data_IF_044612024587
#
_entry.id   IF_044612024587
#
_cell.length_a   1.000
_cell.length_b   1.000
_cell.length_c   1.000
_cell.angle_alpha   90.00
_cell.angle_beta   90.00
_cell.angle_gamma   90.00
#
_symmetry.space_group_name_H-M   'P 1'
#
loop_
_entity.id
_entity.type
_entity.pdbx_description
1 polymer ?
#
# COMPACT_ATOMS: atom_id res chain seq x y z
N UNK A 1 -9.96 -42.50 63.77
CA UNK A 1 -10.21 -41.40 63.53
C UNK A 1 -11.70 -41.39 63.05
N UNK A 2 -12.55 -40.14 63.04
CA UNK A 2 -14.04 -40.45 63.06
C UNK A 2 -14.21 -39.91 61.57
N UNK A 3 -14.79 -40.41 60.81
CA UNK A 3 -15.81 -40.00 59.54
C UNK A 3 -16.15 -38.69 59.52
N UNK A 4 -16.44 -38.69 60.67
CA UNK A 4 -17.90 -37.27 60.17
C UNK A 4 -16.34 -35.88 60.96
N UNK A 5 -15.12 -36.11 61.51
CA UNK A 5 -14.18 -35.03 61.27
C UNK A 5 -13.60 -34.67 60.04
N UNK A 6 -13.76 -36.35 59.43
CA UNK A 6 -12.81 -36.32 57.69
C UNK A 6 -13.89 -35.24 56.78
N UNK A 7 -15.10 -35.40 57.11
CA UNK A 7 -16.23 -34.93 56.04
C UNK A 7 -16.12 -33.47 56.37
N UNK A 8 -16.37 -32.96 57.62
CA UNK A 8 -16.29 -31.34 58.01
C UNK A 8 -14.64 -30.85 58.15
N UNK A 9 -13.58 -31.69 57.40
CA UNK A 9 -12.13 -30.69 57.23
C UNK A 9 -12.45 -30.89 55.95
N UNK A 10 -12.99 -31.76 54.49
CA UNK A 10 -12.94 -31.59 53.49
C UNK A 10 -14.28 -30.88 52.64
N UNK A 11 -14.81 -30.18 53.54
CA UNK A 11 -16.00 -29.13 53.79
C UNK A 11 -15.59 -27.89 53.82
N UNK A 12 -14.69 -27.77 54.63
CA UNK A 12 -13.82 -26.55 55.04
C UNK A 12 -12.83 -26.06 53.69
N UNK A 13 -12.14 -26.99 53.51
CA UNK A 13 -10.74 -26.96 52.99
C UNK A 13 -11.59 -26.77 51.20
N UNK A 14 -12.92 -27.03 50.80
CA UNK A 14 -13.43 -26.40 49.81
C UNK A 14 -14.21 -25.23 49.58
N UNK A 15 -14.70 -24.77 50.83
CA UNK A 15 -15.03 -23.33 50.67
C UNK A 15 -14.14 -22.44 50.88
N UNK A 16 -13.07 -22.74 51.45
CA UNK A 16 -11.55 -22.25 51.40
C UNK A 16 -11.25 -21.80 49.96
N UNK A 17 -10.83 -22.66 49.04
CA UNK A 17 -10.97 -22.76 47.51
C UNK A 17 -11.72 -22.06 46.87
N UNK A 18 -12.99 -21.98 47.33
CA UNK A 18 -14.45 -21.37 46.45
C UNK A 18 -14.07 -19.93 46.31
N UNK A 19 -14.03 -19.31 47.59
CA UNK A 19 -13.57 -17.78 47.79
C UNK A 19 -12.43 -17.66 47.17
N UNK A 20 -10.76 -18.21 47.44
CA UNK A 20 -10.00 -17.72 46.94
C UNK A 20 -10.15 -17.63 45.55
N UNK A 21 -10.66 -18.38 44.84
CA UNK A 21 -11.26 -18.94 43.19
C UNK A 21 -12.21 -17.56 42.74
N UNK A 22 -13.12 -17.59 43.65
CA UNK A 22 -14.06 -16.06 43.49
C UNK A 22 -13.21 -14.60 43.86
N UNK A 23 -12.18 -14.72 44.82
CA UNK A 23 -11.62 -13.11 44.95
C UNK A 23 -10.48 -13.21 43.80
N UNK A 24 -9.86 -14.02 43.44
CA UNK A 24 -8.84 -14.17 42.02
C UNK A 24 -9.61 -13.67 40.76
N UNK A 25 -11.17 -14.17 40.38
CA UNK A 25 -11.51 -14.14 39.35
C UNK A 25 -12.35 -12.72 39.24
N UNK A 26 -12.80 -12.06 40.92
CA UNK A 26 -13.33 -10.50 41.01
C UNK A 26 -11.73 -9.64 40.55
N UNK A 27 -10.31 -9.72 41.26
CA UNK A 27 -9.44 -8.92 40.88
C UNK A 27 -8.90 -9.59 39.25
N UNK A 28 -9.50 -10.33 38.52
CA UNK A 28 -9.02 -10.17 37.54
C UNK A 28 -10.21 -9.74 36.12
N UNK A 29 -11.30 -9.75 36.74
CA UNK A 29 -12.64 -9.17 36.32
C UNK A 29 -12.53 -7.49 36.28
N UNK A 30 -11.86 -6.89 37.05
CA UNK A 30 -12.21 -5.77 37.62
C UNK A 30 -11.14 -4.98 37.00
N UNK A 31 -11.84 -4.04 35.60
CA UNK A 31 -10.91 -3.39 35.17
C UNK A 31 -10.33 -2.43 35.70
N UNK A 32 -8.55 -2.79 35.24
CA UNK A 32 -7.67 -1.96 36.22
C UNK A 32 -7.73 -0.70 35.92
N UNK A 33 -7.55 0.47 36.79
CA UNK A 33 -7.90 1.83 36.82
C UNK A 33 -7.13 2.49 35.20
N UNK A 34 -6.04 1.45 35.16
CA UNK A 34 -5.12 1.84 34.26
C UNK A 34 -5.44 1.24 32.48
N UNK A 35 -6.46 0.68 32.32
CA UNK A 35 -6.94 0.26 31.42
C UNK A 35 -7.68 1.16 30.57
N UNK A 36 -8.33 1.57 30.84
CA UNK A 36 -9.04 2.97 30.64
C UNK A 36 -8.12 3.61 29.80
N UNK A 37 -6.98 4.12 30.67
CA UNK A 37 -5.87 5.11 30.60
C UNK A 37 -5.40 4.60 29.66
N UNK A 38 -4.74 3.83 29.29
CA UNK A 38 -3.67 3.13 28.56
C UNK A 38 -4.57 2.91 26.62
N UNK A 39 -5.75 2.62 27.27
CA UNK A 39 -6.32 2.83 26.07
C UNK A 39 -7.03 3.73 25.23
N UNK A 40 -6.81 4.83 26.56
CA UNK A 40 -7.11 6.86 25.92
C UNK A 40 -5.77 7.25 25.49
N UNK A 41 -4.70 6.90 26.18
CA UNK A 41 -3.54 7.06 25.87
C UNK A 41 -3.16 6.90 24.41
N UNK A 42 -3.30 5.84 23.96
CA UNK A 42 -3.44 4.87 22.57
C UNK A 42 -4.17 5.53 21.33
N UNK A 43 -5.66 5.62 21.83
CA UNK A 43 -6.21 6.56 20.92
C UNK A 43 -5.76 8.15 20.49
N UNK A 44 -5.44 9.03 21.72
CA UNK A 44 -4.79 9.96 21.99
C UNK A 44 -3.50 10.49 21.01
N UNK A 45 -3.05 9.09 20.90
CA UNK A 45 -1.52 8.88 19.62
C UNK A 45 -1.74 8.52 18.74
N UNK A 46 -2.60 7.93 18.37
CA UNK A 46 -3.00 6.89 16.68
C UNK A 46 -3.31 8.49 16.01
N UNK A 47 -4.42 9.95 17.07
CA UNK A 47 -4.95 11.11 16.41
C UNK A 47 -3.60 11.58 15.93
N UNK A 48 -2.66 11.68 16.53
CA UNK A 48 -1.25 12.53 16.35
C UNK A 48 -0.46 11.51 15.22
N UNK A 49 -1.25 10.42 14.65
CA UNK A 49 0.09 9.82 13.32
C UNK A 49 -0.67 10.51 12.32
N UNK A 50 1.17 11.03 11.62
CA UNK A 50 0.70 11.93 10.15
C UNK A 50 0.09 12.10 9.19
N UNK A 51 -0.51 10.69 9.05
CA UNK A 51 -1.65 10.36 8.35
C UNK A 51 -3.00 11.06 8.56
N UNK A 52 -3.03 11.52 9.90
CA UNK A 52 -4.17 12.23 10.43
C UNK A 52 -4.26 13.54 10.26
N UNK A 53 -2.93 14.19 10.54
CA UNK A 53 -2.74 15.67 10.24
C UNK A 53 -3.06 16.14 8.76
N UNK A 54 -3.59 17.53 8.61
CA UNK A 54 -4.05 18.01 7.53
C UNK A 54 -2.60 18.29 7.08
N UNK A 55 -2.72 18.28 5.75
CA UNK A 55 -1.85 18.21 4.42
C UNK A 55 -1.46 19.90 4.70
N UNK A 56 0.02 20.43 4.88
CA UNK A 56 0.33 21.80 4.73
C UNK A 56 1.23 22.05 3.75
N UNK A 57 1.06 22.96 3.23
CA UNK A 57 2.20 23.72 2.08
C UNK A 57 3.13 24.71 2.64
N UNK A 58 4.80 24.11 3.00
CA UNK A 58 5.75 24.25 3.63
C UNK A 58 6.06 25.23 2.50
N UNK A 59 6.98 26.71 3.26
CA UNK A 59 7.50 27.46 2.10
C UNK A 59 8.72 26.82 1.52
N UNK A 60 8.76 26.98 0.13
CA UNK A 60 9.14 26.44 -1.19
C UNK A 60 11.58 27.05 -0.21
N UNK A 61 12.20 25.88 -0.77
CA UNK A 61 13.29 25.93 0.08
C UNK A 61 14.47 26.88 -1.20
N UNK A 62 14.35 28.22 -1.01
CA UNK A 62 15.35 29.34 -1.61
C UNK A 62 16.98 28.85 -2.01
N UNK A 63 17.11 28.88 -3.44
CA UNK A 63 18.44 28.20 -3.75
C UNK A 63 18.77 29.16 -4.90
N UNK A 64 20.17 29.91 -5.04
CA UNK A 64 20.35 30.88 -6.39
C UNK A 64 20.36 30.35 -7.59
N UNK A 65 19.63 30.68 -8.26
CA UNK A 65 19.11 29.89 -9.64
C UNK A 65 20.19 28.64 -10.04
N UNK A 66 19.59 27.79 -9.52
CA UNK A 66 19.69 25.92 -9.93
C UNK A 66 19.25 25.18 -11.25
N UNK A 67 20.18 25.31 -12.38
CA UNK A 67 19.75 24.68 -13.41
C UNK A 67 19.03 23.38 -13.71
N UNK A 68 19.58 22.49 -12.41
CA UNK A 68 18.91 21.09 -12.00
C UNK A 68 17.63 21.10 -11.48
N UNK A 69 16.96 22.13 -10.78
CA UNK A 69 15.88 21.82 -10.10
C UNK A 69 14.67 22.89 -11.00
N UNK A 70 13.72 22.05 -11.58
CA UNK A 70 13.08 22.59 -12.73
C UNK A 70 11.54 22.56 -12.08
N UNK A 71 11.23 22.20 -10.99
CA UNK A 71 9.98 22.22 -10.74
C UNK A 71 10.00 22.08 -9.23
N UNK A 72 9.19 22.58 -8.43
CA UNK A 72 8.78 22.99 -6.89
C UNK A 72 9.19 21.58 -5.79
N UNK A 73 8.71 20.45 -6.55
CA UNK A 73 9.65 19.19 -5.37
C UNK A 73 11.29 18.98 -5.92
N UNK A 74 11.46 19.52 -6.97
CA UNK A 74 13.13 19.37 -7.11
C UNK A 74 13.58 20.21 -6.15
N UNK A 75 13.11 21.50 -5.87
CA UNK A 75 14.09 22.12 -4.65
C UNK A 75 13.77 21.64 -3.39
N UNK A 76 12.77 21.04 -3.15
CA UNK A 76 12.93 19.92 -1.92
C UNK A 76 13.92 18.96 -1.90
N UNK A 77 14.21 18.63 -2.98
CA UNK A 77 15.15 17.27 -3.10
C UNK A 77 16.35 17.81 -3.18
N UNK A 78 16.40 19.01 -3.58
CA UNK A 78 17.93 19.25 -3.59
C UNK A 78 18.44 20.58 -2.20
N UNK A 79 17.46 20.41 -1.29
CA UNK A 79 18.07 20.71 -0.32
C UNK A 79 18.33 19.41 0.49
N UNK A 80 17.60 18.50 0.39
CA UNK A 80 18.25 17.20 1.30
C UNK A 80 19.49 17.11 0.64
N UNK A 81 20.09 16.68 -0.47
CA UNK A 81 21.22 16.89 -1.36
C UNK A 81 22.04 17.64 -0.65
N UNK A 82 21.98 18.88 -0.54
CA UNK A 82 22.46 19.67 0.02
C UNK A 82 22.79 19.79 1.32
N UNK A 83 21.93 19.37 2.38
CA UNK A 83 22.18 19.30 3.51
C UNK A 83 22.69 17.87 4.01
N UNK A 84 22.96 16.77 2.96
CA UNK A 84 24.13 15.80 2.95
C UNK A 84 25.82 16.09 2.41
N UNK A 85 25.52 17.25 2.12
CA UNK A 85 27.24 17.73 1.55
C UNK A 85 26.98 16.94 -0.19
N UNK A 86 26.23 16.32 -0.77
CA UNK A 86 26.02 16.03 -2.26
C UNK A 86 26.10 16.75 -3.05
N UNK A 87 26.05 16.36 -4.59
CA UNK A 87 25.68 17.32 -5.23
C UNK A 87 24.85 16.29 -6.24
N UNK A 88 23.86 17.15 -7.21
CA UNK A 88 23.65 16.31 -7.97
C UNK A 88 23.44 15.60 -9.48
N UNK A 89 23.39 14.63 -9.74
CA UNK A 89 23.82 13.30 -10.23
C UNK A 89 23.61 14.20 -11.80
N UNK A 90 24.20 14.04 -12.63
CA UNK A 90 24.35 14.77 -14.66
C UNK A 90 22.92 13.72 -14.67
N UNK A 91 22.10 14.45 -15.77
CA UNK A 91 21.53 13.98 -16.45
C UNK A 91 22.11 12.55 -17.65
N UNK A 92 21.24 11.54 -17.46
CA UNK A 92 21.54 10.05 -18.26
C UNK A 92 21.74 10.39 -19.56
N UNK A 93 22.11 9.70 -20.63
CA UNK A 93 22.26 9.61 -21.77
C UNK A 93 20.97 9.05 -22.09
N UNK A 94 20.62 9.56 -23.44
CA UNK A 94 19.21 9.37 -23.91
C UNK A 94 19.08 7.89 -24.64
N UNK A 95 19.96 7.35 -25.06
CA UNK A 95 19.70 5.78 -25.19
C UNK A 95 19.41 4.63 -23.49
N UNK A 96 20.14 5.57 -22.96
CA UNK A 96 19.86 4.98 -20.81
C UNK A 96 18.71 5.59 -20.78
N UNK A 97 17.72 6.86 -21.27
CA UNK A 97 16.94 7.18 -20.71
C UNK A 97 15.58 6.22 -21.02
N UNK A 98 15.66 6.20 -22.83
CA UNK A 98 14.40 5.32 -23.14
C UNK A 98 14.85 3.81 -22.99
N UNK A 99 15.77 3.29 -22.89
CA UNK A 99 15.45 1.77 -22.48
C UNK A 99 15.27 1.80 -20.91
N UNK A 100 15.49 2.57 -20.27
CA UNK A 100 14.84 2.73 -18.66
C UNK A 100 13.46 2.96 -18.66
N UNK A 101 12.56 3.61 -19.09
CA UNK A 101 11.04 4.23 -19.26
C UNK A 101 10.56 3.22 -20.31
N UNK A 102 10.65 2.92 -20.60
CA UNK A 102 10.27 1.28 -21.43
C UNK A 102 10.38 0.21 -20.07
N UNK A 103 11.44 -0.30 -19.60
CA UNK A 103 11.27 -1.25 -18.78
C UNK A 103 10.66 -1.20 -17.31
N UNK A 104 10.62 0.46 -17.16
CA UNK A 104 9.28 0.67 -16.01
C UNK A 104 8.16 0.86 -16.23
N UNK A 105 7.92 1.57 -17.51
CA UNK A 105 6.51 1.56 -17.64
C UNK A 105 5.92 0.39 -19.02
N UNK A 106 6.48 -0.18 -19.53
CA UNK A 106 5.99 -1.57 -19.93
C UNK A 106 6.49 -2.92 -19.86
N UNK A 107 7.85 -2.54 -18.83
CA UNK A 107 8.58 -4.00 -18.75
C UNK A 107 8.71 -5.08 -19.70
N UNK A 108 9.09 -4.22 -21.34
CA UNK A 108 10.30 -5.09 -22.60
C UNK A 108 10.90 -3.75 -22.57
N UNK A 109 12.13 -4.24 -23.33
CA UNK A 109 12.93 -3.30 -24.29
C UNK A 109 12.17 -2.18 -25.21
N UNK A 110 12.93 -0.65 -25.75
CA UNK A 110 11.78 -0.44 -27.05
C UNK A 110 12.77 -1.17 -28.29
N UNK A 111 12.11 -0.82 -28.94
CA UNK A 111 12.74 -1.41 -30.11
C UNK A 111 13.69 -0.17 -30.74
N UNK A 112 14.64 -0.55 -31.72
CA UNK A 112 15.52 0.08 -32.60
C UNK A 112 14.95 1.26 -33.23
N UNK A 113 14.02 1.08 -34.14
CA UNK A 113 13.32 2.09 -34.75
C UNK A 113 13.12 3.36 -33.81
N UNK A 114 12.49 2.69 -32.66
CA UNK A 114 12.21 3.64 -31.55
C UNK A 114 12.98 4.18 -30.81
N UNK A 115 14.54 3.36 -30.44
CA UNK A 115 15.67 3.80 -29.91
C UNK A 115 16.02 5.41 -31.14
N UNK A 116 16.28 4.71 -32.01
CA UNK A 116 16.86 6.04 -32.92
C UNK A 116 16.09 7.09 -33.23
N UNK A 117 14.47 6.87 -33.19
CA UNK A 117 13.91 8.36 -33.56
C UNK A 117 13.66 8.89 -32.19
N UNK A 118 14.14 8.19 -30.99
CA UNK A 118 13.96 9.35 -29.84
C UNK A 118 15.38 9.90 -29.32
N UNK A 119 16.98 9.36 -29.97
CA UNK A 119 17.78 10.20 -29.53
C UNK A 119 18.24 11.35 -31.18
N UNK A 120 17.71 10.98 -31.88
CA UNK A 120 17.43 11.57 -33.18
C UNK A 120 16.82 12.98 -32.67
N UNK A 121 15.56 12.99 -31.98
CA UNK A 121 14.80 14.06 -31.96
C UNK A 121 15.31 14.98 -31.36
N UNK A 122 15.47 16.24 -31.81
CA UNK A 122 16.04 17.34 -31.27
C UNK A 122 14.70 18.01 -30.31
N UNK A 123 13.54 18.32 -30.63
CA UNK A 123 12.60 18.99 -29.65
C UNK A 123 12.77 18.23 -27.89
N UNK A 124 13.03 19.75 -27.58
CA UNK A 124 13.38 19.80 -25.85
C UNK A 124 12.01 18.70 -25.22
N UNK A 125 10.90 18.68 -25.52
CA UNK A 125 9.70 18.31 -25.33
C UNK A 125 9.49 16.65 -25.73
N UNK A 126 10.57 16.09 -26.53
CA UNK A 126 10.75 14.57 -26.67
C UNK A 126 10.79 13.43 -25.96
N UNK A 127 11.34 13.65 -24.41
CA UNK A 127 11.17 13.01 -23.66
C UNK A 127 9.41 12.84 -23.07
N UNK A 128 9.02 14.03 -22.68
CA UNK A 128 7.45 13.43 -22.16
C UNK A 128 6.31 13.28 -23.31
N UNK A 129 6.54 13.75 -24.79
CA UNK A 129 6.02 13.17 -25.06
C UNK A 129 5.82 11.73 -25.47
N UNK A 130 7.23 10.93 -24.89
CA UNK A 130 7.87 9.37 -25.14
C UNK A 130 6.50 8.95 -23.75
N UNK A 131 7.27 9.37 -22.74
CA UNK A 131 6.16 8.94 -21.68
C UNK A 131 4.47 8.95 -21.73
N UNK A 132 4.41 10.08 -22.32
CA UNK A 132 2.92 10.10 -22.47
C UNK A 132 2.40 9.19 -23.82
N UNK A 133 3.11 8.59 -24.72
CA UNK A 133 2.68 8.01 -25.67
C UNK A 133 3.20 6.13 -24.81
N UNK A 134 3.90 5.99 -23.98
CA UNK A 134 4.62 5.02 -23.19
C UNK A 134 2.88 4.59 -22.14
N UNK A 135 2.47 5.61 -21.40
CA UNK A 135 1.18 5.45 -20.73
C UNK A 135 0.17 5.31 -21.29
N UNK A 136 0.14 6.00 -22.41
CA UNK A 136 -1.60 5.48 -23.46
C UNK A 136 -1.45 4.26 -23.82
N UNK A 137 -0.02 3.56 -24.03
CA UNK A 137 -0.01 2.24 -23.89
C UNK A 137 -0.63 1.16 -23.79
N UNK A 138 -1.27 0.20 -24.19
CA UNK A 138 -2.29 -0.85 -23.55
C UNK A 138 -1.72 -1.71 -22.45
N UNK A 139 -0.23 -2.04 -22.77
CA UNK A 139 0.51 -2.58 -22.11
C UNK A 139 1.47 -2.36 -20.78
N UNK A 140 0.97 -0.89 -20.85
CA UNK A 140 1.45 0.32 -19.36
C UNK A 140 0.18 -0.71 -18.19
N UNK A 141 -1.47 -1.00 -19.04
CA UNK A 141 -1.96 -1.73 -17.54
C UNK A 141 -1.81 -2.84 -17.73
N UNK A 142 -1.46 -3.82 -18.40
CA UNK A 142 -1.38 -5.00 -18.05
C UNK A 142 0.33 -5.44 -17.21
N UNK A 143 1.08 -4.29 -17.36
CA UNK A 143 2.97 -4.12 -16.40
C UNK A 143 2.17 -3.73 -15.22
N UNK A 144 1.48 -2.67 -15.03
CA UNK A 144 1.12 -2.30 -13.85
C UNK A 144 -0.12 -2.97 -13.00
N UNK A 145 -0.86 -3.61 -13.86
CA UNK A 145 -1.84 -4.65 -12.97
C UNK A 145 -1.22 -5.54 -12.59
N UNK A 146 -0.13 -6.01 -13.35
CA UNK A 146 0.50 -7.79 -12.10
C UNK A 146 1.26 -7.01 -10.52
N UNK A 147 1.27 -5.75 -10.84
CA UNK A 147 1.87 -5.45 -9.06
C UNK A 147 0.53 -4.97 -8.02
N UNK A 148 -0.62 -4.93 -8.61
CA UNK A 148 -1.82 -4.85 -7.81
C UNK A 148 -2.46 -6.40 -7.81
N UNK A 149 -2.32 -7.07 -8.74
CA UNK A 149 -2.92 -8.61 -8.71
C UNK A 149 -2.02 -9.78 -7.85
N UNK A 150 -0.77 -8.86 -7.64
CA UNK A 150 -0.03 -9.81 -6.29
C UNK A 150 -0.60 -9.34 -5.12
N UNK A 151 -0.29 -8.24 -4.73
CA UNK A 151 -1.07 -8.01 -3.41
C UNK A 151 -2.39 -8.67 -3.14
N UNK A 152 -3.30 -8.48 -4.35
CA UNK A 152 -4.85 -8.78 -4.32
C UNK A 152 -4.80 -10.71 -4.24
N UNK A 153 -3.22 -11.15 -4.33
CA UNK A 153 -3.64 -12.52 -4.56
C UNK A 153 -4.17 -13.45 -5.55
N UNK A 154 -3.96 -12.54 -6.59
CA UNK A 154 -5.13 -13.10 -8.05
C UNK A 154 -4.27 -14.39 -7.86
N UNK A 155 -5.23 -15.56 -8.43
CA UNK A 155 -4.70 -16.76 -9.31
C UNK A 155 -5.45 -17.10 -10.29
N UNK A 156 -5.65 -17.40 -11.02
CA UNK A 156 -5.95 -18.36 -12.22
C UNK A 156 -6.73 -19.70 -11.47
N UNK A 157 -6.21 -20.35 -10.53
CA UNK A 157 -6.33 -21.95 -10.11
C UNK A 157 -6.47 -21.75 -8.53
N UNK A 158 -6.96 -22.76 -8.06
CA UNK A 158 -6.67 -23.26 -6.48
C UNK A 158 -5.84 -23.80 -5.94
N UNK A 159 -4.57 -24.01 -6.94
CA UNK A 159 -3.49 -24.94 -6.93
C UNK A 159 -4.24 -26.55 -6.45
N UNK A 160 -3.54 -27.31 -5.46
CA UNK A 160 -3.91 -28.69 -5.49
C UNK A 160 -5.16 -29.32 -4.89
N UNK A 161 -6.21 -29.63 -5.40
CA UNK A 161 -7.56 -29.70 -5.02
C UNK A 161 -7.99 -31.22 -5.86
N UNK A 162 -8.44 -32.35 -5.01
CA UNK A 162 -8.59 -33.69 -5.31
C UNK A 162 -10.03 -33.98 -6.07
N UNK A 163 -11.49 -33.50 -5.83
CA UNK A 163 -12.61 -33.60 -6.05
C UNK A 163 -13.62 -32.17 -6.98
N UNK A 164 -12.43 -31.15 -7.18
CA UNK A 164 -12.88 -29.95 -7.45
C UNK A 164 -12.27 -29.23 -8.68
N UNK A 165 -13.13 -28.95 -9.59
CA UNK A 165 -11.82 -27.99 -10.31
C UNK A 165 -10.72 -27.15 -9.84
N UNK A 166 -9.87 -27.21 -10.69
CA UNK A 166 -8.74 -26.48 -9.83
C UNK A 166 -8.60 -25.18 -10.04
N UNK A 167 -9.51 -25.05 -11.36
CA UNK A 167 -9.94 -23.31 -12.28
C UNK A 167 -10.52 -22.41 -11.18
N UNK A 168 -10.14 -21.15 -11.01
CA UNK A 168 -11.89 -20.54 -10.56
C UNK A 168 -12.45 -20.01 -11.94
N UNK A 169 -13.31 -20.17 -11.37
CA UNK A 169 -14.32 -19.82 -13.08
C UNK A 169 -14.56 -18.30 -12.83
N UNK A 170 -14.30 -18.09 -14.44
CA UNK A 170 -13.96 -16.22 -14.63
C UNK A 170 -13.03 -15.45 -13.80
N UNK A 171 -12.17 -16.01 -12.94
CA UNK A 171 -10.81 -15.38 -12.44
C UNK A 171 -10.45 -14.19 -13.62
N UNK A 172 -10.24 -14.87 -14.68
CA UNK A 172 -9.68 -13.70 -16.11
C UNK A 172 -10.61 -12.44 -16.33
N UNK A 173 -12.07 -12.75 -15.40
CA UNK A 173 -12.35 -10.79 -15.87
C UNK A 173 -12.05 -10.03 -14.40
N UNK A 174 -12.28 -10.37 -13.44
CA UNK A 174 -11.21 -9.73 -12.64
C UNK A 174 -10.03 -9.32 -13.05
N UNK A 175 -9.35 -9.99 -13.64
CA UNK A 175 -7.64 -9.31 -13.76
C UNK A 175 -7.68 -8.57 -15.19
N UNK A 176 -8.90 -8.84 -16.39
CA UNK A 176 -8.49 -7.61 -16.97
C UNK A 176 -9.68 -6.56 -17.10
N UNK A 177 -10.53 -6.98 -15.92
CA UNK A 177 -11.09 -5.72 -15.55
C UNK A 177 -9.55 -4.34 -14.81
N UNK A 178 -8.94 -5.17 -14.25
CA UNK A 178 -7.86 -4.45 -13.25
C UNK A 178 -6.89 -3.91 -14.79
N UNK A 179 -6.62 -4.38 -15.47
CA UNK A 179 -5.96 -3.99 -16.55
C UNK A 179 -6.43 -2.70 -17.32
N UNK A 180 -7.87 -3.14 -17.49
CA UNK A 180 -8.73 -2.46 -18.41
C UNK A 180 -9.09 -0.78 -17.04
N UNK A 181 -9.32 -1.22 -15.89
CA UNK A 181 -9.27 0.42 -14.95
C UNK A 181 -8.17 1.04 -15.04
N UNK A 182 -6.51 0.25 -15.23
CA UNK A 182 -5.48 1.31 -15.01
C UNK A 182 -5.25 2.06 -16.81
N UNK A 183 -5.60 1.43 -17.81
CA UNK A 183 -5.30 1.75 -18.92
C UNK A 183 -6.60 3.25 -19.22
N UNK A 184 -7.69 3.19 -18.63
CA UNK A 184 -8.72 3.80 -18.72
C UNK A 184 -8.79 5.04 -17.64
N UNK A 185 -7.46 5.33 -16.64
CA UNK A 185 -6.79 6.10 -15.23
C UNK A 185 -8.02 5.98 -14.76
N UNK A 186 -8.80 5.11 -14.17
CA UNK A 186 -9.85 5.22 -13.38
C UNK A 186 -9.26 5.78 -11.88
N UNK A 187 -10.34 6.80 -11.45
CA UNK A 187 -9.52 7.26 -10.13
C UNK A 187 -9.18 6.20 -9.30
N UNK A 188 -8.18 6.57 -8.23
CA UNK A 188 -8.17 5.40 -7.23
C UNK A 188 -9.11 5.45 -6.13
N UNK A 189 -10.07 6.05 -5.84
CA UNK A 189 -10.81 6.68 -4.39
C UNK A 189 -11.54 5.71 -5.49
N UNK A 190 -12.34 5.33 -6.90
CA UNK A 190 -13.22 4.78 -7.66
C UNK A 190 -12.82 3.48 -7.21
N UNK A 191 -11.79 3.09 -7.79
CA UNK A 191 -11.28 1.55 -8.07
C UNK A 191 -11.50 0.93 -6.68
N UNK A 192 -10.70 1.52 -5.36
CA UNK A 192 -11.26 1.19 -4.23
C UNK A 192 -12.86 0.76 -3.91
N UNK A 193 -13.32 1.63 -4.12
CA UNK A 193 -14.96 1.71 -4.05
C UNK A 193 -15.07 0.35 -4.83
N UNK A 194 -15.31 0.23 -6.22
CA UNK A 194 -15.35 -0.87 -7.05
C UNK A 194 -15.05 -1.91 -6.53
N UNK A 195 -13.78 -2.67 -5.72
CA UNK A 195 -13.21 -3.48 -5.13
C UNK A 195 -14.53 -3.90 -3.89
N UNK A 196 -14.04 -2.97 -3.33
CA UNK A 196 -15.21 -3.45 -2.07
C UNK A 196 -16.62 -3.00 -1.95
N UNK A 197 -17.11 -2.76 -2.65
CA UNK A 197 -18.72 -2.56 -2.80
C UNK A 197 -19.36 -3.67 -3.52
N UNK A 198 -18.23 -4.51 -4.47
CA UNK A 198 -18.90 -5.45 -5.35
C UNK A 198 -20.09 -4.99 -5.82
N UNK A 199 -20.93 -6.22 -6.13
CA UNK A 199 -22.43 -6.11 -6.66
C UNK A 199 -23.04 -4.48 -6.24
N UNK A 200 -22.86 -3.97 -4.89
CA UNK A 200 -23.67 -3.38 -3.55
C UNK A 200 -23.66 -2.16 -4.40
N UNK A 201 -22.55 -1.29 -5.91
CA UNK A 201 -23.29 0.22 -6.72
C UNK A 201 -24.31 0.25 -6.87
N UNK A 202 -25.05 0.90 -6.72
CA UNK A 202 -26.09 1.99 -7.06
C UNK A 202 -25.74 2.95 -7.76
N UNK A 203 -25.35 2.50 -9.11
CA UNK A 203 -25.07 3.83 -10.30
C UNK A 203 -26.51 4.63 -10.28
N UNK A 204 -26.16 6.07 -9.71
CA UNK A 204 -26.60 7.34 -9.57
C UNK A 204 -26.54 7.04 -11.08
N UNK A 205 -27.36 7.19 -12.01
CA UNK A 205 -27.10 7.69 -13.66
C UNK A 205 -27.25 9.59 -13.23
#
# INVERSE_FOLDING_TARGET
MNLKSLFTFFQLVRIGHLLIIFALTVIFLLPNKDTGRAISEEVSNSTKHWAFSPIKNPPLPEFPQYDWAQTNIDRFILRKIKDQKLNPSKKSPKQTLIRRIYFDLLGHPPKHSETESFIKNPNPNAYVTLVDKLLSSPEFGEKWARHWLDIARYADTKGYVFQESREYPYAYSYRDWVINSLNQDLPYNEFIVYQLAADKIIKND
#
